data_IF_142128372296
#
_entry.id   IF_142128372296
#
_cell.length_a   1.000
_cell.length_b   1.000
_cell.length_c   1.000
_cell.angle_alpha   90.00
_cell.angle_beta   90.00
_cell.angle_gamma   90.00
#
_symmetry.space_group_name_H-M   'P 1'
#
loop_
_entity.id
_entity.type
_entity.pdbx_description
1 polymer ?
#
# COMPACT_ATOMS: atom_id res chain seq x y z
N UNK A 1 -0.78 1.33 -36.53
CA UNK A 1 -0.36 2.80 -36.34
C UNK A 1 -0.40 3.41 -35.23
N UNK A 2 0.64 3.49 -34.24
CA UNK A 2 0.69 3.92 -33.13
C UNK A 2 0.63 5.53 -33.34
N UNK A 3 -0.58 6.52 -32.68
CA UNK A 3 -1.22 7.45 -33.01
C UNK A 3 -0.26 8.23 -31.78
N UNK A 4 0.27 9.36 -32.34
CA UNK A 4 1.41 10.27 -31.91
C UNK A 4 0.67 11.31 -30.29
N UNK A 5 -0.48 11.11 -30.48
CA UNK A 5 -0.47 11.16 -28.86
C UNK A 5 -0.38 10.24 -27.73
N UNK A 6 -0.54 8.73 -28.24
CA UNK A 6 -0.49 8.07 -27.25
C UNK A 6 0.80 7.88 -26.63
N UNK A 7 1.73 7.86 -27.68
CA UNK A 7 3.33 8.12 -27.41
C UNK A 7 3.55 9.03 -26.46
N UNK A 8 2.94 10.78 -26.82
CA UNK A 8 3.20 11.45 -26.02
C UNK A 8 2.37 11.93 -24.41
N UNK A 9 1.24 10.83 -24.21
CA UNK A 9 1.10 10.32 -23.15
C UNK A 9 1.62 9.01 -22.60
N UNK A 10 2.16 8.34 -23.28
CA UNK A 10 3.04 7.43 -22.47
C UNK A 10 4.46 8.01 -21.88
N UNK A 11 5.64 9.12 -22.55
CA UNK A 11 6.23 9.78 -22.44
C UNK A 11 5.79 11.02 -20.78
N UNK A 12 4.77 11.36 -20.59
CA UNK A 12 4.17 12.10 -19.66
C UNK A 12 4.49 10.89 -18.68
N UNK A 13 3.79 9.89 -18.40
CA UNK A 13 3.05 9.06 -17.64
C UNK A 13 4.81 8.64 -16.85
N UNK A 14 5.87 8.29 -17.93
CA UNK A 14 6.78 7.56 -17.91
C UNK A 14 7.12 8.77 -16.48
N UNK A 15 7.67 10.07 -17.30
CA UNK A 15 8.50 11.37 -16.36
C UNK A 15 7.32 11.27 -14.94
N UNK A 16 6.36 10.81 -14.81
CA UNK A 16 6.00 11.08 -13.93
C UNK A 16 5.75 9.72 -12.55
N UNK A 17 6.25 8.64 -13.31
CA UNK A 17 6.58 7.58 -12.06
C UNK A 17 8.22 7.87 -11.90
N UNK A 18 9.30 8.33 -13.35
CA UNK A 18 10.57 8.22 -12.38
C UNK A 18 11.14 9.67 -11.89
N UNK A 19 10.51 10.55 -12.25
CA UNK A 19 10.21 12.07 -11.56
C UNK A 19 10.57 11.91 -10.01
N UNK A 20 11.59 12.03 -9.79
CA UNK A 20 12.54 12.40 -8.19
C UNK A 20 12.07 13.69 -7.41
N UNK A 21 11.66 14.60 -8.40
CA UNK A 21 11.42 15.69 -8.17
C UNK A 21 10.72 16.34 -6.26
N UNK A 22 12.00 15.99 -5.71
CA UNK A 22 12.15 16.58 -4.26
C UNK A 22 11.83 18.02 -4.54
N UNK A 23 10.56 18.63 -4.44
CA UNK A 23 10.71 20.24 -4.01
C UNK A 23 10.33 20.20 -2.02
N UNK A 24 11.65 20.43 -2.02
CA UNK A 24 12.12 20.91 -0.70
C UNK A 24 12.12 20.12 0.20
N UNK A 25 13.02 19.95 1.57
CA UNK A 25 13.31 19.27 2.04
C UNK A 25 11.85 18.75 3.60
N UNK A 26 11.08 18.91 2.92
CA UNK A 26 9.64 19.18 4.27
C UNK A 26 8.61 17.97 3.63
N UNK A 27 8.41 17.10 2.76
CA UNK A 27 7.39 16.10 2.83
C UNK A 27 7.96 14.74 1.70
N UNK A 28 9.02 14.11 2.41
CA UNK A 28 9.29 12.98 1.85
C UNK A 28 8.50 11.69 1.87
N UNK A 29 7.76 11.85 2.71
CA UNK A 29 6.61 11.04 2.75
C UNK A 29 5.56 11.04 2.13
N UNK A 30 4.85 12.36 1.81
CA UNK A 30 3.77 12.47 1.24
C UNK A 30 4.61 12.56 -0.70
N UNK A 31 5.84 12.11 -0.52
CA UNK A 31 6.17 12.15 -2.17
C UNK A 31 6.50 10.89 -2.68
N UNK A 32 6.82 9.55 -1.65
CA UNK A 32 6.20 8.51 -1.69
C UNK A 32 5.12 7.92 -1.76
N UNK A 33 4.08 8.26 -0.70
CA UNK A 33 2.98 8.23 -0.84
C UNK A 33 1.98 8.52 -2.54
N UNK A 34 2.32 9.41 -3.00
CA UNK A 34 1.65 10.03 -4.38
C UNK A 34 2.48 9.24 -4.92
N UNK A 35 3.67 8.67 -5.21
CA UNK A 35 4.39 7.84 -6.22
C UNK A 35 3.96 6.17 -5.85
N UNK A 36 3.62 5.67 -4.88
CA UNK A 36 2.58 4.32 -4.73
C UNK A 36 1.70 4.37 -5.31
N UNK A 37 0.77 5.54 -4.74
CA UNK A 37 -0.75 5.62 -5.61
C UNK A 37 -0.26 5.65 -7.03
N UNK A 38 0.28 6.49 -7.82
CA UNK A 38 0.30 6.41 -9.36
C UNK A 38 0.61 5.30 -10.05
N UNK A 39 1.61 4.60 -8.95
CA UNK A 39 1.85 3.06 -9.57
C UNK A 39 1.04 1.66 -9.63
N UNK A 40 0.10 2.12 -8.22
CA UNK A 40 -0.99 1.16 -7.95
C UNK A 40 -2.49 1.37 -9.13
N UNK A 41 -2.51 3.15 -9.61
CA UNK A 41 -2.94 3.08 -10.24
C UNK A 41 -2.73 2.63 -11.56
N UNK A 42 -1.68 3.01 -12.20
CA UNK A 42 -1.41 2.57 -13.48
C UNK A 42 -1.65 0.75 -13.96
N UNK A 43 -1.21 0.22 -12.64
CA UNK A 43 -1.33 -1.31 -12.26
C UNK A 43 -2.51 -1.20 -12.51
N UNK A 44 -3.67 -1.28 -11.95
CA UNK A 44 -4.99 -1.66 -11.99
C UNK A 44 -5.51 -0.47 -13.35
N UNK A 45 -5.11 0.13 -13.95
CA UNK A 45 -6.18 0.32 -15.31
C UNK A 45 -5.74 -0.36 -16.05
N UNK A 46 -4.38 -1.49 -15.65
CA UNK A 46 -4.19 -2.71 -16.64
C UNK A 46 -2.80 -2.08 -18.07
N UNK A 47 -2.15 -1.08 -17.60
CA UNK A 47 -1.14 -0.69 -18.77
C UNK A 47 0.23 -0.47 -17.98
N UNK A 48 0.50 -1.20 -16.44
CA UNK A 48 1.51 -1.35 -16.09
C UNK A 48 2.64 -1.85 -16.60
N UNK A 49 2.08 -2.87 -17.99
CA UNK A 49 3.34 -3.73 -18.83
C UNK A 49 4.03 -2.29 -19.89
N UNK A 50 3.45 -1.36 -19.45
CA UNK A 50 4.61 -0.37 -20.59
C UNK A 50 4.93 0.46 -19.74
N UNK A 51 5.77 0.30 -18.37
CA UNK A 51 6.45 0.65 -17.81
C UNK A 51 7.49 -0.34 -16.56
N UNK A 52 7.30 -1.58 -17.04
CA UNK A 52 7.70 -2.60 -15.99
C UNK A 52 9.26 -1.68 -15.17
N UNK A 53 9.98 -1.65 -16.10
CA UNK A 53 11.12 -1.16 -15.43
C UNK A 53 11.07 0.40 -14.75
N UNK A 54 10.29 1.17 -15.13
CA UNK A 54 10.53 2.52 -14.42
C UNK A 54 9.24 2.28 -13.51
N UNK A 55 8.72 1.19 -12.95
CA UNK A 55 8.34 0.81 -11.81
C UNK A 55 9.21 0.27 -10.59
N UNK A 56 10.10 -0.75 -10.99
CA UNK A 56 10.54 -1.56 -10.80
C UNK A 56 11.76 -0.53 -9.85
N UNK A 57 12.57 0.47 -10.98
CA UNK A 57 13.22 1.51 -10.53
C UNK A 57 12.60 2.56 -9.44
N UNK A 58 11.26 2.63 -9.41
CA UNK A 58 10.75 3.36 -8.22
C UNK A 58 10.54 2.76 -6.91
N UNK A 59 10.44 1.84 -7.29
CA UNK A 59 9.87 0.42 -5.77
C UNK A 59 11.16 0.25 -5.32
N UNK A 60 12.39 0.06 -6.03
CA UNK A 60 14.02 -0.23 -5.44
C UNK A 60 13.99 1.36 -4.43
N UNK A 61 13.98 2.21 -5.43
CA UNK A 61 14.04 3.70 -4.41
C UNK A 61 13.27 3.87 -2.96
N UNK A 62 11.55 3.37 -3.20
CA UNK A 62 10.77 3.25 -2.34
C UNK A 62 11.46 2.06 -0.95
N UNK A 63 11.77 1.24 -1.47
CA UNK A 63 12.44 -0.12 -0.71
C UNK A 63 13.69 0.17 0.25
N UNK A 64 14.58 0.95 -0.07
CA UNK A 64 15.86 1.81 0.43
C UNK A 64 15.37 2.89 1.19
N UNK A 65 14.25 3.18 1.71
CA UNK A 65 13.72 4.18 2.62
C UNK A 65 13.44 3.52 3.86
N UNK A 66 13.55 2.07 3.40
CA UNK A 66 13.07 1.39 4.61
C UNK A 66 11.38 0.63 4.73
N UNK A 67 11.70 0.01 5.93
CA UNK A 67 10.42 -0.97 5.79
C UNK A 67 9.45 -0.40 7.04
N UNK A 68 10.05 0.76 7.76
CA UNK A 68 8.77 1.59 8.67
C UNK A 68 8.47 2.98 8.88
N UNK A 69 8.34 3.06 7.25
CA UNK A 69 8.31 3.83 6.35
C UNK A 69 6.19 3.48 6.83
N UNK A 70 5.60 4.83 7.05
CA UNK A 70 3.78 5.15 7.03
C UNK A 70 3.35 3.99 8.04
N UNK A 71 4.47 4.14 8.97
CA UNK A 71 4.05 3.00 10.18
C UNK A 71 4.07 3.57 11.68
N UNK A 72 3.15 4.69 11.95
CA UNK A 72 2.80 5.57 12.77
C UNK A 72 1.50 5.10 12.81
N UNK A 73 0.41 4.30 13.18
CA UNK A 73 -0.26 3.75 13.34
C UNK A 73 -0.79 3.73 14.98
N UNK A 74 -1.84 4.62 14.81
CA UNK A 74 -2.01 4.39 16.66
C UNK A 74 -3.62 4.41 16.72
N UNK A 75 -4.38 4.61 17.68
CA UNK A 75 -5.92 4.33 17.99
C UNK A 75 -6.84 5.86 17.11
N UNK A 76 -5.63 6.85 17.32
CA UNK A 76 -6.44 7.96 16.63
C UNK A 76 -5.87 8.75 15.15
N UNK A 77 -4.90 7.68 14.72
CA UNK A 77 -4.19 7.76 13.02
C UNK A 77 -3.71 6.57 12.71
N UNK A 78 -5.10 6.45 11.85
CA UNK A 78 -4.93 5.21 10.97
C UNK A 78 -4.89 5.48 9.72
N UNK A 79 -5.14 6.95 9.18
CA UNK A 79 -4.15 7.60 7.89
C UNK A 79 -3.11 6.63 7.00
N UNK A 80 -2.09 6.46 8.17
CA UNK A 80 -1.02 5.38 7.18
C UNK A 80 -1.00 3.89 7.13
N UNK A 81 -2.06 3.48 7.58
CA UNK A 81 -2.17 2.44 7.44
C UNK A 81 -2.38 2.18 5.39
N UNK A 82 -3.57 2.41 5.16
CA UNK A 82 -3.26 2.39 3.84
C UNK A 82 -1.84 2.63 2.90
N UNK A 83 -1.58 3.83 3.32
CA UNK A 83 0.16 3.83 2.78
C UNK A 83 0.98 2.64 2.80
N UNK A 84 0.92 1.81 4.39
CA UNK A 84 1.91 1.17 4.86
C UNK A 84 1.29 -0.36 3.88
N UNK A 85 -0.21 -0.63 4.04
CA UNK A 85 -0.48 -1.81 3.23
C UNK A 85 -0.52 -2.05 1.48
N UNK A 86 -0.24 -0.31 1.11
CA UNK A 86 -0.06 -0.72 -0.32
C UNK A 86 1.14 -0.71 -0.70
N UNK A 87 2.10 0.06 -0.23
CA UNK A 87 3.64 -0.02 0.21
C UNK A 87 4.15 -1.48 0.61
N UNK A 88 3.53 -2.56 0.89
CA UNK A 88 4.20 -4.07 1.49
C UNK A 88 3.74 -4.58 0.54
N UNK A 89 2.17 -4.51 -0.56
CA UNK A 89 1.76 -5.18 -1.51
C UNK A 89 2.77 -4.63 -2.69
N UNK A 90 2.80 -3.66 -2.87
CA UNK A 90 3.81 -3.06 -4.55
C UNK A 90 5.10 -3.62 -4.24
N UNK A 91 6.13 -3.67 -3.11
CA UNK A 91 7.19 -4.28 -3.01
C UNK A 91 7.25 -5.99 -3.24
N UNK A 92 6.31 -6.71 -2.52
CA UNK A 92 6.22 -8.16 -2.61
C UNK A 92 5.41 -8.71 -3.79
N UNK A 93 4.77 -7.84 -4.66
CA UNK A 93 4.75 -7.86 -6.08
C UNK A 93 5.59 -7.82 -7.01
N UNK A 94 6.63 -7.07 -6.48
CA UNK A 94 7.69 -7.47 -7.51
C UNK A 94 8.85 -7.76 -6.93
N UNK A 95 8.84 -8.90 -5.68
CA UNK A 95 9.82 -9.69 -4.96
C UNK A 95 10.75 -9.34 -4.10
N UNK A 96 10.78 -7.97 -4.08
CA UNK A 96 11.49 -7.59 -2.63
C UNK A 96 10.75 -7.93 -1.21
N UNK A 97 11.72 -8.47 -0.64
CA UNK A 97 11.32 -8.74 0.94
C UNK A 97 11.06 -7.63 1.88
N UNK A 98 10.31 -7.42 2.36
CA UNK A 98 9.46 -6.43 3.21
C UNK A 98 9.40 -7.43 4.47
N UNK A 99 9.92 -6.70 5.29
CA UNK A 99 9.76 -6.71 7.30
C UNK A 99 8.46 -6.58 7.64
N UNK A 100 7.30 -7.67 8.54
CA UNK A 100 6.40 -7.30 8.53
C UNK A 100 6.33 -6.49 9.89
N UNK A 101 7.88 -6.37 10.72
CA UNK A 101 7.88 -5.58 11.94
C UNK A 101 6.79 -4.72 12.25
N UNK A 102 6.86 -3.86 11.42
CA UNK A 102 6.28 -2.10 11.62
C UNK A 102 4.52 -3.04 11.80
N UNK A 103 4.31 -4.01 11.22
CA UNK A 103 2.75 -4.58 11.39
C UNK A 103 2.32 -4.94 12.81
N UNK A 104 3.04 -5.07 13.17
CA UNK A 104 3.56 -5.34 15.12
C UNK A 104 3.00 -4.15 15.73
N UNK A 105 2.51 -3.27 15.79
CA UNK A 105 2.45 -1.88 15.97
C UNK A 105 0.99 -1.49 15.89
N UNK A 106 0.00 -2.39 14.78
CA UNK A 106 -0.97 -2.58 14.69
C UNK A 106 -2.22 -3.20 15.45
N UNK A 107 -0.84 -3.86 16.20
CA UNK A 107 -1.87 -4.32 18.09
C UNK A 107 -1.64 -3.75 19.17
N UNK A 108 -2.20 -3.76 19.83
CA UNK A 108 -2.17 -3.43 21.35
C UNK A 108 -1.38 -4.28 22.40
N UNK A 109 -1.09 -3.69 23.59
CA UNK A 109 -0.04 -4.64 24.29
C UNK A 109 -1.17 -5.79 25.03
N UNK A 110 -2.43 -6.43 24.65
CA UNK A 110 -2.97 -7.53 24.90
C UNK A 110 -2.79 -8.59 23.31
N UNK A 111 -2.30 -8.00 22.29
CA UNK A 111 -1.89 -8.64 21.19
C UNK A 111 -2.92 -8.70 20.27
N UNK A 112 -4.00 -7.64 20.61
CA UNK A 112 -5.21 -7.52 19.91
C UNK A 112 -5.29 -6.51 18.83
N UNK A 113 -5.75 -6.46 17.90
CA UNK A 113 -5.60 -5.29 16.59
C UNK A 113 -6.49 -4.20 17.58
N UNK A 114 -6.30 -2.83 17.19
CA UNK A 114 -6.62 -2.04 17.94
C UNK A 114 -7.50 -1.73 17.04
N UNK A 115 -8.58 -0.71 18.18
CA UNK A 115 -9.91 -0.62 17.38
C UNK A 115 -10.19 0.19 16.24
N UNK A 116 -9.26 1.36 16.24
CA UNK A 116 -9.17 2.35 15.63
C UNK A 116 -8.99 1.91 14.49
N UNK A 117 -8.60 1.07 13.90
CA UNK A 117 -8.15 0.21 12.69
C UNK A 117 -9.71 -0.55 11.80
N UNK A 118 -10.47 -0.10 12.42
CA UNK A 118 -11.87 -1.05 12.02
C UNK A 118 -12.84 0.12 11.35
N UNK A 119 -12.22 1.49 11.87
CA UNK A 119 -13.09 2.97 11.27
C UNK A 119 -12.03 3.31 9.77
N UNK A 120 -10.91 2.76 9.64
CA UNK A 120 -10.52 2.96 8.33
C UNK A 120 -10.95 1.53 7.40
N UNK A 121 -11.88 1.96 6.43
CA UNK A 121 -12.00 1.16 5.61
C UNK A 121 -11.09 1.09 4.31
N UNK A 122 -10.17 2.06 3.96
CA UNK A 122 -9.54 2.03 2.63
C UNK A 122 -8.18 1.30 3.02
N UNK A 123 -7.81 1.50 4.34
CA UNK A 123 -6.85 0.74 4.84
C UNK A 123 -7.11 -0.63 5.20
N UNK A 124 -8.27 -0.73 5.65
CA UNK A 124 -8.74 -2.62 5.92
C UNK A 124 -8.40 -3.34 4.37
N UNK A 125 -9.02 -2.41 3.34
CA UNK A 125 -8.90 -3.09 2.23
C UNK A 125 -7.56 -3.64 1.66
N UNK A 126 -6.79 -2.42 1.79
CA UNK A 126 -5.21 -2.69 1.31
C UNK A 126 -4.77 -3.73 2.21
N UNK A 127 -4.69 -3.23 3.37
CA UNK A 127 -4.26 -4.42 4.56
C UNK A 127 -4.60 -5.90 3.98
N UNK A 128 -6.20 -5.99 4.09
CA UNK A 128 -6.13 -7.41 3.01
C UNK A 128 -5.62 -7.97 1.87
N UNK A 129 -5.71 -6.57 0.67
CA UNK A 129 -5.03 -7.33 -0.25
C UNK A 129 -3.03 -7.36 -0.23
N UNK A 130 -2.35 -6.61 1.08
CA UNK A 130 -1.52 -7.25 0.84
C UNK A 130 -1.32 -8.51 1.68
N UNK A 131 -2.67 -9.62 2.51
CA UNK A 131 -2.23 -10.35 3.01
C UNK A 131 -1.87 -11.76 2.12
N UNK A 132 -2.76 -11.22 0.43
CA UNK A 132 -2.72 -12.25 0.06
C UNK A 132 -1.06 -12.19 -1.04
N UNK A 133 -0.45 -11.48 -0.67
CA UNK A 133 1.27 -11.42 -0.98
C UNK A 133 1.83 -12.21 0.52
N UNK A 134 1.25 -13.06 1.16
CA UNK A 134 2.09 -13.92 2.09
C UNK A 134 3.08 -14.73 1.32
N UNK A 135 4.51 -14.87 2.44
CA UNK A 135 5.24 -15.97 2.21
C UNK A 135 5.04 -16.56 3.59
N UNK A 136 5.20 -17.97 3.25
CA UNK A 136 4.74 -19.00 4.18
C UNK A 136 5.41 -18.58 5.66
N UNK A 137 4.92 -18.64 6.71
CA UNK A 137 5.23 -18.79 8.06
C UNK A 137 4.92 -16.70 8.74
N UNK A 138 4.33 -16.80 7.90
CA UNK A 138 4.01 -14.92 8.40
C UNK A 138 2.54 -15.05 9.09
N UNK A 139 2.54 -15.19 10.67
CA UNK A 139 1.80 -15.39 11.35
C UNK A 139 0.73 -14.26 11.52
N UNK A 140 1.54 -12.86 11.15
CA UNK A 140 0.66 -11.55 11.67
C UNK A 140 -0.10 -11.51 10.36
N UNK A 141 0.28 -11.75 9.05
CA UNK A 141 -0.81 -11.10 8.56
C UNK A 141 -2.08 -12.69 8.14
N UNK A 142 -1.76 -13.91 8.75
CA UNK A 142 -3.10 -14.96 8.63
C UNK A 142 -4.12 -14.37 9.87
N UNK A 143 -3.54 -13.75 10.74
CA UNK A 143 -4.43 -13.06 11.99
C UNK A 143 -4.89 -11.71 11.22
N UNK A 144 -4.20 -10.67 10.54
CA UNK A 144 -4.62 -9.92 9.67
C UNK A 144 -5.98 -9.98 9.13
N UNK A 145 -5.49 -11.17 8.11
CA UNK A 145 -6.52 -12.36 6.89
C UNK A 145 -8.02 -12.43 8.28
N UNK A 146 -8.25 -13.11 8.91
CA UNK A 146 -9.00 -13.20 9.78
C UNK A 146 -9.50 -11.62 10.81
N UNK A 147 -9.09 -10.71 11.28
CA UNK A 147 -9.33 -9.40 11.70
C UNK A 147 -10.38 -9.17 10.55
N UNK A 148 -9.70 -8.70 9.22
CA UNK A 148 -10.48 -7.91 8.08
C UNK A 148 -11.54 -8.52 7.64
N UNK A 149 -11.70 -9.89 7.20
CA UNK A 149 -12.82 -10.44 7.11
C UNK A 149 -13.84 -10.70 8.12
N UNK A 150 -13.58 -10.57 9.53
CA UNK A 150 -14.80 -10.90 10.44
C UNK A 150 -15.15 -9.32 10.70
N UNK A 151 -14.43 -8.03 10.98
CA UNK A 151 -14.88 -6.74 10.40
C UNK A 151 -15.44 -6.15 9.49
N UNK A 152 -15.01 -6.98 8.26
CA UNK A 152 -16.12 -6.63 6.86
C UNK A 152 -17.57 -7.93 6.83
N UNK A 153 -17.69 -8.47 7.58
CA UNK A 153 -18.40 -9.49 7.67
C UNK A 153 -19.93 -8.83 9.03
N UNK A 154 -18.98 -8.37 9.81
CA UNK A 154 -20.07 -7.40 11.01
C UNK A 154 -20.56 -6.29 10.33
N UNK A 155 -19.29 -5.67 9.60
CA UNK A 155 -20.27 -4.56 8.82
C UNK A 155 -21.62 -5.23 7.86
N UNK A 156 -21.27 -6.00 7.16
CA UNK A 156 -22.52 -6.29 6.47
C UNK A 156 -23.74 -6.85 6.76
N UNK A 157 -23.14 -7.33 8.05
CA UNK A 157 -24.71 -7.91 8.68
C UNK A 157 -25.46 -6.82 9.51
N UNK A 158 -24.95 -5.20 9.64
CA UNK A 158 -25.46 -4.06 10.18
C UNK A 158 -25.97 -3.35 8.87
N UNK A 159 -25.45 -3.59 8.01
CA UNK A 159 -26.37 -2.67 6.75
C UNK A 159 -27.42 -3.57 6.38
N UNK A 160 -27.70 -4.99 6.89
CA UNK A 160 -29.20 -5.51 6.18
C UNK A 160 -30.21 -5.60 7.66
N UNK A 161 -29.94 -5.28 8.52
CA UNK A 161 -30.75 -5.15 9.71
C UNK A 161 -31.58 -3.65 9.88
N UNK A 162 -32.10 -3.19 8.71
CA UNK A 162 -33.09 -1.72 9.18
C UNK A 162 -33.74 -1.83 7.85
#
# INVERSE_FOLDING_TARGET
MRHPKYQALKEEVRKMVVDDAVSGDDDQEATIANKLQLIDTIQRLGVGYHFEMEIDEALEKVHAFGDDLFINIDDNNTADLYYAALKCRLLRQQGFSVSLDGFKKLKDNEGLFKEGLASDEQGLVSLYEATHMTINGEIILDETLTFTTTTSSEKTSEMQGN
#
